data_IF_779998156667
#
_entry.id   IF_779998156667
#
_cell.length_a   1.000
_cell.length_b   1.000
_cell.length_c   1.000
_cell.angle_alpha   90.00
_cell.angle_beta   90.00
_cell.angle_gamma   90.00
#
_symmetry.space_group_name_H-M   'P 1'
#
loop_
_entity.id
_entity.type
_entity.pdbx_description
1 polymer ?
#
# COMPACT_ATOMS: atom_id res chain seq x y z
N UNK A 1 -17.38 0.23 11.35
CA UNK A 1 -18.50 0.25 10.04
C UNK A 1 -18.19 -1.43 9.25
N UNK A 2 -17.16 -1.65 8.84
CA UNK A 2 -16.90 -3.02 8.13
C UNK A 2 -16.75 -4.51 9.07
N UNK A 3 -15.44 -4.34 10.52
CA UNK A 3 -15.32 -5.34 11.17
C UNK A 3 -17.20 -5.36 12.08
N UNK A 4 -18.06 -4.65 11.59
CA UNK A 4 -19.23 -4.84 12.65
C UNK A 4 -20.22 -5.34 11.67
N UNK A 5 -19.70 -5.37 10.29
CA UNK A 5 -20.70 -6.58 9.17
C UNK A 5 -19.89 -7.71 9.42
N UNK A 6 -19.22 -8.09 9.83
CA UNK A 6 -18.11 -9.40 10.19
C UNK A 6 -17.34 -9.34 9.04
N UNK A 7 -16.80 -8.17 8.64
CA UNK A 7 -15.75 -8.20 7.58
C UNK A 7 -14.10 -7.79 8.17
N UNK A 8 -13.40 -8.47 7.10
CA UNK A 8 -12.28 -8.50 7.68
C UNK A 8 -11.55 -7.19 6.58
N UNK A 9 -10.43 -6.11 6.84
CA UNK A 9 -10.25 -5.41 6.07
C UNK A 9 -8.52 -5.13 6.35
N UNK A 10 -8.19 -4.92 4.29
CA UNK A 10 -6.57 -4.89 4.39
C UNK A 10 -6.60 -3.46 4.29
N UNK A 11 -6.11 -2.45 5.10
CA UNK A 11 -5.75 -1.24 4.76
C UNK A 11 -4.40 -0.90 4.38
N UNK A 12 -3.74 -0.40 3.40
CA UNK A 12 -2.13 0.02 3.01
C UNK A 12 -2.68 1.59 2.90
N UNK A 13 -1.66 2.55 3.78
CA UNK A 13 -1.92 3.30 4.46
C UNK A 13 -0.28 3.84 3.55
N UNK A 14 -0.30 4.29 2.43
CA UNK A 14 1.16 5.33 1.67
C UNK A 14 1.23 6.72 2.58
N UNK A 15 2.50 6.69 3.00
CA UNK A 15 2.68 8.14 3.46
C UNK A 15 3.86 8.64 2.76
N UNK A 16 3.56 10.13 2.31
CA UNK A 16 4.28 10.42 1.72
C UNK A 16 4.77 11.53 2.09
N UNK A 17 6.21 11.74 1.99
CA UNK A 17 6.86 12.57 2.41
C UNK A 17 7.29 14.05 1.22
N UNK A 18 7.15 15.11 2.04
CA UNK A 18 6.62 16.73 1.13
C UNK A 18 6.88 18.02 2.38
N UNK A 19 6.51 19.03 1.77
CA UNK A 19 6.33 19.88 2.48
C UNK A 19 5.05 20.36 3.78
N UNK A 20 4.41 19.02 3.46
CA UNK A 20 3.34 18.48 3.95
C UNK A 20 3.79 17.03 3.77
N UNK A 21 3.05 16.55 5.43
CA UNK A 21 3.32 14.54 5.17
C UNK A 21 1.62 14.00 4.75
N UNK A 22 1.54 13.33 3.80
CA UNK A 22 0.12 12.80 3.52
C UNK A 22 0.22 11.80 3.43
N UNK A 23 -1.21 11.17 3.45
CA UNK A 23 -1.46 9.86 3.70
C UNK A 23 -2.63 9.31 2.63
N UNK A 24 -2.01 8.39 1.34
CA UNK A 24 -3.24 7.83 0.83
C UNK A 24 -3.51 6.76 1.10
N UNK A 25 -4.87 6.13 1.91
CA UNK A 25 -5.05 5.11 1.91
C UNK A 25 -5.79 4.23 1.45
N UNK A 26 -5.93 3.09 1.16
CA UNK A 26 -6.60 2.50 0.43
C UNK A 26 -6.89 1.51 1.58
N UNK A 27 -8.39 0.93 1.27
CA UNK A 27 -9.07 -0.04 1.82
C UNK A 27 -9.99 -1.18 0.61
N UNK A 28 -9.09 -2.60 1.30
CA UNK A 28 -9.82 -3.52 0.35
C UNK A 28 -10.51 -4.46 1.43
N UNK A 29 -11.83 -4.91 1.66
CA UNK A 29 -12.64 -5.59 2.30
C UNK A 29 -13.30 -6.97 1.70
N UNK A 30 -12.98 -7.60 2.70
CA UNK A 30 -13.51 -8.97 2.29
C UNK A 30 -14.14 -9.88 3.64
N UNK A 31 -15.25 -10.74 2.92
CA UNK A 31 -16.01 -11.51 3.86
C UNK A 31 -15.52 -12.38 5.10
N UNK A 32 -13.90 -12.97 4.51
CA UNK A 32 -13.89 -13.93 5.10
C UNK A 32 -12.17 -14.62 4.74
N UNK A 33 -11.07 -14.55 5.48
CA UNK A 33 -10.31 -15.22 5.23
C UNK A 33 -9.91 -16.49 5.52
N UNK A 34 -9.71 -16.69 4.17
CA UNK A 34 -9.60 -18.25 3.46
C UNK A 34 -8.98 -19.29 4.18
N UNK A 35 -8.92 -20.41 5.30
CA UNK A 35 -7.96 -21.41 6.11
C UNK A 35 -7.07 -21.59 5.50
N UNK A 36 -6.06 -21.27 5.80
CA UNK A 36 -4.65 -21.77 4.98
C UNK A 36 -3.99 -21.16 3.62
N UNK A 37 -4.96 -20.35 3.27
CA UNK A 37 -4.54 -19.35 1.90
C UNK A 37 -3.58 -18.67 2.85
N UNK A 38 -2.72 -18.08 1.27
CA UNK A 38 -1.37 -17.05 1.49
C UNK A 38 -1.63 -16.07 1.78
N UNK A 39 -2.77 -15.40 1.59
CA UNK A 39 -3.33 -14.15 2.47
C UNK A 39 -3.70 -13.91 3.92
N UNK A 40 -4.33 -15.90 3.99
CA UNK A 40 -4.28 -15.72 5.54
C UNK A 40 -2.75 -15.60 6.51
N UNK A 41 -2.69 -16.50 5.77
CA UNK A 41 -1.02 -16.66 6.28
C UNK A 41 0.20 -15.43 6.45
N UNK A 42 -0.35 -14.37 5.34
CA UNK A 42 0.29 -12.97 5.56
C UNK A 42 -0.66 -12.32 6.47
N UNK A 43 -1.51 -12.18 7.18
CA UNK A 43 -2.38 -11.75 7.65
C UNK A 43 -1.79 -11.99 8.99
N UNK A 44 -1.82 -13.65 9.11
CA UNK A 44 -1.22 -13.89 10.31
C UNK A 44 0.53 -13.89 10.74
N UNK A 45 1.12 -13.51 9.81
CA UNK A 45 2.58 -13.41 10.12
C UNK A 45 3.05 -12.30 10.61
N UNK A 46 4.10 -12.72 11.26
CA UNK A 46 5.29 -11.72 11.07
C UNK A 46 5.78 -10.55 10.41
N UNK A 47 6.32 -9.57 10.98
CA UNK A 47 6.71 -8.19 9.72
C UNK A 47 7.59 -8.79 9.00
N UNK A 48 8.24 -10.09 9.45
CA UNK A 48 9.15 -10.65 8.42
C UNK A 48 9.41 -10.88 7.03
N UNK A 49 8.26 -12.02 7.70
CA UNK A 49 7.27 -12.55 6.72
C UNK A 49 6.72 -11.87 5.83
N UNK A 50 5.89 -11.13 6.48
CA UNK A 50 4.92 -10.11 5.77
C UNK A 50 5.95 -9.10 4.81
N UNK A 51 7.34 -8.57 5.37
CA UNK A 51 8.49 -7.74 4.57
C UNK A 51 8.91 -8.78 3.01
N UNK A 52 9.27 -10.07 3.87
CA UNK A 52 9.47 -10.64 2.61
C UNK A 52 8.69 -11.25 1.16
N UNK A 53 7.20 -10.79 1.57
CA UNK A 53 6.09 -11.43 0.69
C UNK A 53 5.38 -10.43 0.05
N UNK A 54 5.37 -9.35 0.67
CA UNK A 54 4.00 -8.19 0.02
C UNK A 54 4.86 -7.35 -1.40
N UNK A 55 4.02 -8.07 -2.60
CA UNK A 55 4.19 -6.95 -3.83
C UNK A 55 3.30 -5.85 -3.98
N UNK A 56 3.65 -5.19 -4.77
CA UNK A 56 3.54 -3.90 -5.34
C UNK A 56 3.43 -4.11 -7.28
N UNK A 57 2.73 -4.36 -7.66
CA UNK A 57 2.87 -4.14 -9.31
C UNK A 57 2.67 -2.64 -9.81
N UNK A 58 3.59 -1.96 -9.80
CA UNK A 58 2.90 -0.66 -9.86
C UNK A 58 2.50 -0.03 -11.73
N UNK A 59 2.10 0.52 -12.21
CA UNK A 59 2.12 1.27 -13.71
C UNK A 59 1.72 2.39 -13.95
N UNK A 60 1.67 3.40 -14.74
CA UNK A 60 1.70 4.59 -14.91
C UNK A 60 1.36 5.20 -16.35
N UNK A 61 -0.14 4.82 -16.28
CA UNK A 61 -0.81 4.83 -17.52
C UNK A 61 -1.24 6.07 -18.58
N UNK A 62 -0.50 7.28 -17.76
CA UNK A 62 -0.83 9.11 -17.70
C UNK A 62 0.26 9.11 -17.23
N UNK A 63 1.23 9.78 -17.91
CA UNK A 63 2.34 10.80 -17.11
C UNK A 63 3.21 10.85 -18.22
N UNK A 64 4.15 11.39 -17.90
CA UNK A 64 5.63 12.13 -18.97
C UNK A 64 6.41 10.90 -18.44
N UNK A 65 7.07 10.81 -19.83
CA UNK A 65 7.86 9.50 -20.17
C UNK A 65 8.95 9.41 -19.24
N UNK A 66 9.88 10.83 -18.83
CA UNK A 66 10.59 10.47 -17.09
C UNK A 66 9.82 9.89 -16.10
N UNK A 67 8.56 10.47 -15.82
CA UNK A 67 7.74 9.75 -15.05
C UNK A 67 7.45 8.10 -14.59
N UNK A 68 7.30 7.73 -16.46
CA UNK A 68 6.82 6.17 -16.78
C UNK A 68 8.20 5.32 -15.76
N UNK A 69 9.27 5.78 -16.58
CA UNK A 69 10.78 5.43 -16.52
C UNK A 69 11.33 5.12 -14.94
N UNK A 70 10.93 6.08 -14.20
CA UNK A 70 11.19 6.59 -13.06
C UNK A 70 10.53 5.44 -11.57
N UNK A 71 9.10 5.12 -12.05
CA UNK A 71 8.08 4.21 -11.40
C UNK A 71 8.53 3.26 -12.33
N UNK A 72 8.71 3.27 -13.26
CA UNK A 72 8.93 1.62 -13.75
C UNK A 72 7.55 0.73 -14.24
N UNK A 73 7.60 -0.60 -14.22
CA UNK A 73 6.77 -1.54 -14.20
C UNK A 73 7.11 -2.70 -13.85
N UNK A 74 8.35 -2.93 -13.28
CA UNK A 74 8.61 -4.08 -13.02
C UNK A 74 8.03 -4.37 -11.20
N UNK A 75 7.15 -5.44 -11.12
CA UNK A 75 6.89 -5.49 -9.64
C UNK A 75 8.29 -5.62 -8.69
N UNK A 76 7.88 -4.17 -7.40
CA UNK A 76 8.40 -4.46 -6.13
C UNK A 76 7.99 -5.59 -5.11
N UNK A 77 9.14 -5.52 -4.26
CA UNK A 77 9.11 -5.84 -3.21
C UNK A 77 9.19 -4.59 -1.86
N UNK A 78 7.78 -4.69 -1.21
CA UNK A 78 7.14 -3.45 -0.62
C UNK A 78 7.92 -3.26 0.61
N UNK A 79 7.94 -4.21 1.29
CA UNK A 79 8.79 -4.38 2.19
C UNK A 79 10.26 -4.57 2.97
N UNK A 80 11.29 -4.78 1.36
CA UNK A 80 12.22 -4.70 1.24
C UNK A 80 12.27 -3.31 0.55
N UNK A 81 12.02 -2.64 -0.29
CA UNK A 81 12.39 -1.16 -0.22
C UNK A 81 11.88 -0.09 -0.17
N UNK A 82 10.69 -0.27 0.32
CA UNK A 82 9.95 0.86 1.49
C UNK A 82 9.88 -0.08 3.12
N UNK A 83 10.29 1.27 4.05
CA UNK A 83 9.78 1.00 5.97
C UNK A 83 8.71 0.42 5.57
N UNK A 84 8.41 -0.92 6.33
CA UNK A 84 6.54 -1.06 6.37
C UNK A 84 6.16 -1.44 7.84
N UNK A 85 5.09 -0.87 8.42
CA UNK A 85 5.12 -1.34 9.49
C UNK A 85 3.81 -2.16 9.61
N UNK A 86 3.69 -3.26 10.29
CA UNK A 86 1.82 -3.61 10.08
C UNK A 86 1.11 -3.42 11.51
N UNK A 87 -0.22 -3.11 11.39
CA UNK A 87 -0.62 -2.87 12.79
C UNK A 87 -1.90 -3.52 12.56
N UNK A 88 -2.01 -4.61 13.97
CA UNK A 88 -2.85 -5.85 13.63
C UNK A 88 -3.79 -5.43 14.19
N UNK A 89 -5.19 -4.96 14.12
CA UNK A 89 -6.71 -5.19 15.28
C UNK A 89 -7.78 -6.25 15.13
N UNK A 90 -8.33 -6.77 15.46
CA UNK A 90 -9.40 -7.80 16.00
C UNK A 90 -9.52 -8.74 14.14
N UNK A 91 -10.35 -7.52 13.37
CA UNK A 91 -10.85 -7.92 11.56
C UNK A 91 -9.79 -7.16 11.04
N UNK A 92 -8.71 -6.55 10.81
CA UNK A 92 -8.32 -5.55 10.23
C UNK A 92 -6.55 -5.43 10.33
N UNK A 93 -5.96 -5.57 9.11
CA UNK A 93 -4.69 -5.57 9.22
C UNK A 93 -3.90 -3.95 8.72
N UNK A 94 -3.51 -3.25 8.95
CA UNK A 94 -2.88 -1.96 8.15
C UNK A 94 -1.80 -1.98 8.13
N UNK A 95 -1.61 -1.50 6.41
CA UNK A 95 -0.08 -1.68 6.34
C UNK A 95 0.45 -0.39 5.82
N UNK A 96 1.30 0.41 6.90
CA UNK A 96 2.24 1.88 7.13
C UNK A 96 3.21 1.49 5.83
N UNK A 97 3.32 1.90 4.54
CA UNK A 97 4.62 2.69 3.83
C UNK A 97 5.00 3.34 4.14
N UNK A 98 6.04 3.81 4.40
CA UNK A 98 6.70 5.23 4.64
C UNK A 98 7.84 4.91 2.89
N UNK A 99 6.90 6.03 1.96
CA UNK A 99 7.79 5.92 1.12
C UNK A 99 8.87 7.10 1.02
N UNK A 100 9.17 7.66 2.30
CA UNK A 100 10.48 8.18 2.94
C UNK A 100 11.33 7.74 3.39
N UNK A 101 11.16 6.55 3.32
CA UNK A 101 12.54 5.67 4.05
C UNK A 101 13.49 4.98 2.58
N UNK A 102 12.75 5.53 1.75
CA UNK A 102 13.33 5.22 0.23
C UNK A 102 13.96 6.15 -0.65
N UNK A 103 15.64 6.27 -0.53
CA UNK A 103 16.08 7.41 -1.50
C UNK A 103 15.71 7.13 -2.71
N UNK A 104 15.30 5.43 -3.34
CA UNK A 104 15.12 5.78 -4.93
C UNK A 104 13.60 6.27 -4.90
N UNK A 105 12.57 6.13 -3.83
CA UNK A 105 11.24 6.01 -4.21
C UNK A 105 10.85 7.71 -3.53
N UNK A 106 11.38 8.33 -2.51
CA UNK A 106 11.51 9.54 -2.43
C UNK A 106 12.32 10.70 -4.09
N UNK A 107 13.17 10.08 -4.79
CA UNK A 107 13.58 10.52 -5.81
C UNK A 107 12.00 10.71 -6.97
N UNK A 108 11.74 9.55 -7.17
CA UNK A 108 10.52 9.17 -7.40
C UNK A 108 9.19 10.32 -7.02
N UNK A 109 9.51 10.06 -6.16
CA UNK A 109 8.21 11.22 -5.54
C UNK A 109 8.73 12.84 -5.85
N UNK A 110 9.58 13.39 -5.86
CA UNK A 110 10.42 14.51 -6.34
C UNK A 110 9.67 15.02 -7.86
N UNK A 111 9.76 13.91 -8.24
CA UNK A 111 9.02 14.21 -10.15
C UNK A 111 7.92 14.38 -10.10
N UNK A 112 6.82 13.07 -9.26
CA UNK A 112 5.79 13.23 -9.26
C UNK A 112 5.30 14.23 -8.58
N UNK A 113 5.35 14.62 -7.56
CA UNK A 113 4.85 15.84 -6.88
C UNK A 113 4.18 16.88 -7.39
N UNK A 114 4.96 17.30 -8.35
CA UNK A 114 4.48 18.77 -9.20
C UNK A 114 4.13 18.47 -10.24
N UNK A 115 3.48 17.11 -10.94
CA UNK A 115 2.69 16.75 -12.00
C UNK A 115 1.31 15.92 -11.59
N UNK A 116 1.09 15.56 -10.15
CA UNK A 116 0.71 14.41 -9.90
C UNK A 116 -0.78 14.74 -10.45
N UNK A 117 -1.07 16.05 -10.78
CA UNK A 117 -2.63 16.33 -10.90
C UNK A 117 -2.69 15.63 -12.43
N UNK A 118 -1.57 15.51 -13.04
CA UNK A 118 -1.74 15.52 -14.21
C UNK A 118 -1.59 13.70 -14.93
N UNK A 119 -1.45 12.93 -13.62
CA UNK A 119 -0.95 11.50 -13.49
C UNK A 119 -1.98 10.58 -13.43
N UNK A 120 -1.84 9.26 -13.70
CA UNK A 120 -2.84 8.21 -14.17
C UNK A 120 -1.68 7.04 -13.16
N UNK A 121 -2.05 6.31 -12.19
CA UNK A 121 -1.08 5.49 -11.47
C UNK A 121 -1.82 4.26 -11.01
N UNK A 122 -1.71 3.33 -11.59
CA UNK A 122 -2.52 1.90 -11.26
C UNK A 122 -1.06 1.12 -10.12
N UNK A 123 -1.95 0.69 -8.87
CA UNK A 123 -1.25 -0.45 -7.90
C UNK A 123 -1.63 -1.87 -8.06
N UNK A 124 -1.57 -2.70 -7.90
CA UNK A 124 -1.95 -4.06 -7.55
C UNK A 124 -1.08 -4.47 -6.78
N UNK A 125 -1.81 -4.72 -5.55
CA UNK A 125 -0.99 -5.29 -4.19
C UNK A 125 -1.81 -6.82 -4.25
N UNK A 126 -0.38 -7.63 -3.56
CA UNK A 126 -0.49 -9.23 -3.59
C UNK A 126 0.74 -9.68 -2.81
N UNK A 127 0.15 -11.32 -2.29
CA UNK A 127 1.18 -11.83 -1.82
C UNK A 127 2.48 -12.45 -2.48
N UNK A 128 3.66 -12.65 -2.57
CA UNK A 128 4.45 -13.58 -3.39
C UNK A 128 4.59 -14.98 -2.98
N UNK A 129 4.23 -15.30 -3.65
CA UNK A 129 4.34 -17.23 -3.56
C UNK A 129 5.79 -17.68 -4.06
N UNK A 130 6.48 -18.25 -2.75
CA UNK A 130 7.81 -18.62 -2.66
C UNK A 130 8.17 -19.96 -3.56
N UNK A 131 6.70 -21.02 -2.82
CA UNK A 131 6.52 -22.57 -3.44
C UNK A 131 5.42 -22.88 -4.58
N UNK A 132 5.82 -24.10 -5.34
CA UNK A 132 4.05 -24.26 -6.27
C UNK A 132 3.11 -24.01 -5.28
N UNK A 133 3.51 -24.80 -4.04
CA UNK A 133 1.70 -24.96 -3.26
C UNK A 133 0.94 -23.59 -3.43
N UNK A 134 1.79 -22.54 -3.06
CA UNK A 134 1.56 -21.09 -3.19
C UNK A 134 0.60 -20.43 -4.30
N UNK A 135 0.77 -20.97 -5.17
CA UNK A 135 0.47 -20.57 -6.39
C UNK A 135 -0.74 -20.89 -7.01
N UNK A 136 -1.70 -20.27 -7.87
CA UNK A 136 -0.79 -18.94 -8.20
C UNK A 136 -1.26 -17.73 -7.28
N UNK A 137 -0.33 -17.23 -7.69
CA UNK A 137 -0.56 -15.41 -6.61
C UNK A 137 -1.81 -14.65 -6.99
N UNK A 138 -2.49 -14.23 -5.85
CA UNK A 138 -3.43 -13.44 -6.01
C UNK A 138 -3.35 -12.33 -5.77
N UNK A 139 -4.05 -11.13 -6.43
CA UNK A 139 -4.22 -10.21 -6.06
C UNK A 139 -5.29 -9.82 -4.58
N UNK A 140 -4.43 -9.19 -3.82
CA UNK A 140 -5.41 -8.69 -2.67
C UNK A 140 -6.29 -7.48 -2.99
N UNK A 141 -6.05 -6.41 -4.06
CA UNK A 141 -6.98 -5.20 -4.42
C UNK A 141 -5.83 -4.66 -5.86
N UNK A 142 -6.55 -3.98 -6.51
CA UNK A 142 -6.05 -3.04 -7.22
C UNK A 142 -6.49 -1.23 -7.01
N UNK A 143 -5.85 -0.23 -6.96
CA UNK A 143 -6.37 1.39 -7.21
C UNK A 143 -5.66 1.57 -8.09
N UNK A 144 -6.31 2.69 -8.37
CA UNK A 144 -5.87 3.44 -9.53
C UNK A 144 -5.96 4.88 -8.86
N UNK A 145 -4.53 5.73 -9.08
CA UNK A 145 -4.49 7.15 -8.33
C UNK A 145 -4.90 7.84 -10.20
N UNK A 146 -5.64 9.05 -9.70
CA UNK A 146 -5.61 9.69 -10.95
C UNK A 146 -6.23 10.67 -10.53
N UNK A 147 -4.90 11.79 -11.53
CA UNK A 147 -5.49 13.50 -11.57
C UNK A 147 -5.85 13.60 -10.02
N UNK A 148 -5.07 13.41 -8.67
CA UNK A 148 -4.88 13.37 -7.60
C UNK A 148 -4.45 15.00 -7.25
N UNK A 149 -5.02 15.78 -6.26
CA UNK A 149 -4.98 17.18 -6.05
C UNK A 149 -4.64 16.92 -4.54
N UNK A 150 -3.10 16.73 -4.13
CA UNK A 150 -3.01 16.78 -2.93
C UNK A 150 -3.28 17.93 -1.63
N UNK A 151 -3.26 19.41 -2.57
CA UNK A 151 -4.25 20.35 -1.26
C UNK A 151 -5.74 19.83 -1.04
N UNK A 152 -6.01 19.11 -1.72
CA UNK A 152 -7.92 19.06 -1.25
C UNK A 152 -7.70 17.59 0.15
N UNK A 153 -6.58 17.44 0.30
CA UNK A 153 -6.26 16.47 1.40
C UNK A 153 -6.47 16.91 2.96
N UNK A 154 -7.64 16.21 3.23
CA UNK A 154 -8.40 16.04 4.64
C UNK A 154 -7.45 16.11 6.17
N UNK A 155 -7.29 17.08 6.74
CA UNK A 155 -6.23 16.72 8.38
C UNK A 155 -7.68 15.39 9.14
N UNK A 156 -6.71 14.66 9.52
CA UNK A 156 -7.36 13.78 10.27
C UNK A 156 -7.98 14.25 11.73
N UNK A 157 -8.95 13.89 11.94
CA UNK A 157 -9.11 14.13 13.39
C UNK A 157 -8.90 13.21 14.08
N UNK A 158 -7.80 13.28 14.83
CA UNK A 158 -7.24 12.08 15.91
C UNK A 158 -7.65 12.71 17.50
N UNK A 159 -8.62 11.80 17.74
CA UNK A 159 -9.07 11.91 19.24
C UNK A 159 -7.71 11.70 19.63
N UNK A 160 -7.57 12.95 20.80
CA UNK A 160 -6.44 12.64 21.94
C UNK A 160 -5.84 11.59 22.49
N UNK A 161 -4.91 11.20 22.46
CA UNK A 161 -4.41 9.62 23.58
C UNK A 161 -5.08 9.91 24.57
N UNK A 162 -5.92 9.16 24.92
CA UNK A 162 -5.75 8.50 26.31
C UNK A 162 -5.20 8.34 27.09
N UNK A 163 -4.11 8.63 27.47
CA UNK A 163 -3.29 7.79 28.09
C UNK A 163 -3.17 7.07 29.40
N UNK A 164 -2.93 5.78 29.01
CA UNK A 164 -3.07 4.90 29.80
C UNK A 164 -2.11 4.12 30.98
#
# INVERSE_FOLDING_TARGET
VASDKGLFSLIFNRQLPGSTHYSMVFYFVTRQLVTGSLLRRFVDGDDEFCNSRLKVIPSVPKGSWIVRQSVGSTTCLLGKADDCNYLHGPKCVEIDVDIGSSTVANGVLGLVNGVITTLVVDMAFLVRANTTDELPERLIGVVRVSHTELKSAIVPKLEPETSS
#
